data_IF_758112036439
#
_entry.id   IF_758112036439
#
_cell.length_a   1.000
_cell.length_b   1.000
_cell.length_c   1.000
_cell.angle_alpha   90.00
_cell.angle_beta   90.00
_cell.angle_gamma   90.00
#
_symmetry.space_group_name_H-M   'P 1'
#
loop_
_entity.id
_entity.type
_entity.pdbx_description
1 polymer ?
#
# COMPACT_ATOMS: atom_id res chain seq x y z
N UNK A 1 20.98 1.78 7.55
CA UNK A 1 22.10 1.06 6.18
C UNK A 1 20.81 0.41 4.92
N UNK A 2 20.33 0.42 3.51
CA UNK A 2 19.76 -0.12 3.08
C UNK A 2 20.42 -1.55 3.06
N UNK A 3 19.47 -2.63 3.12
CA UNK A 3 20.31 -4.45 2.57
C UNK A 3 19.30 -4.64 1.01
N UNK A 4 19.73 -4.87 0.21
CA UNK A 4 19.03 -5.40 -0.93
C UNK A 4 19.33 -7.13 -0.50
N UNK A 5 17.96 -7.75 -0.23
CA UNK A 5 17.98 -8.81 -0.40
C UNK A 5 17.77 -9.66 -1.60
N UNK A 6 17.64 -9.19 -2.66
CA UNK A 6 18.15 -9.82 -4.25
C UNK A 6 18.84 -8.78 -5.03
N UNK A 7 19.22 -9.64 -6.01
CA UNK A 7 20.26 -8.86 -6.85
C UNK A 7 19.30 -7.31 -7.42
N UNK A 8 19.99 -6.41 -7.40
CA UNK A 8 19.19 -4.83 -7.36
C UNK A 8 20.08 -4.22 -8.41
N UNK A 9 19.58 -3.41 -9.03
CA UNK A 9 20.33 -1.78 -9.92
C UNK A 9 19.58 -0.96 -9.11
N UNK A 10 20.83 0.10 -8.43
CA UNK A 10 20.25 1.01 -7.84
C UNK A 10 20.86 2.38 -8.63
N UNK A 11 20.32 3.31 -9.16
CA UNK A 11 20.18 4.66 -9.72
C UNK A 11 20.24 5.36 -8.55
N UNK A 12 21.25 6.24 -8.28
CA UNK A 12 21.51 7.15 -7.41
C UNK A 12 21.30 8.47 -7.87
N UNK A 13 20.48 9.82 -7.54
CA UNK A 13 20.72 10.92 -8.04
C UNK A 13 20.40 11.81 -6.75
N UNK A 14 21.09 13.18 -6.88
CA UNK A 14 20.78 13.94 -5.72
C UNK A 14 19.70 14.96 -6.05
N UNK A 15 19.47 14.88 -5.40
CA UNK A 15 17.47 16.00 -5.67
C UNK A 15 17.93 17.35 -5.43
N UNK A 16 18.79 18.23 -5.17
CA UNK A 16 19.21 19.05 -5.28
C UNK A 16 20.01 19.60 -7.35
N UNK A 17 20.03 18.20 -7.89
CA UNK A 17 20.06 18.47 -9.40
C UNK A 17 19.01 18.44 -9.57
N UNK A 18 18.19 17.97 -9.57
CA UNK A 18 16.87 17.74 -10.16
C UNK A 18 16.00 19.19 -10.25
N UNK A 19 16.43 19.94 -9.15
CA UNK A 19 15.97 21.51 -9.49
C UNK A 19 16.79 22.67 -9.19
N UNK A 20 17.55 22.61 -10.29
CA UNK A 20 18.54 23.89 -10.80
C UNK A 20 17.60 25.02 -10.44
N UNK A 21 18.63 25.57 -9.39
CA UNK A 21 18.28 27.11 -9.03
C UNK A 21 17.59 28.43 -10.11
N UNK A 22 18.51 28.05 -11.41
CA UNK A 22 18.04 28.74 -12.58
C UNK A 22 16.72 28.02 -13.14
N UNK A 23 15.82 28.99 -14.02
CA UNK A 23 14.44 28.46 -14.70
C UNK A 23 15.44 29.03 -16.40
N UNK A 24 16.48 28.18 -16.58
CA UNK A 24 16.52 28.51 -18.09
C UNK A 24 15.53 27.88 -19.30
N UNK A 25 15.03 28.20 -20.07
CA UNK A 25 14.06 27.86 -21.01
C UNK A 25 14.98 27.34 -21.80
N UNK A 26 14.66 25.93 -22.18
CA UNK A 26 15.36 25.09 -22.69
C UNK A 26 15.53 23.70 -21.85
N UNK A 27 15.06 23.47 -21.18
CA UNK A 27 14.46 22.00 -20.81
C UNK A 27 13.85 21.12 -21.61
N UNK A 28 15.02 20.04 -22.32
CA UNK A 28 14.51 18.72 -23.40
C UNK A 28 13.07 18.13 -22.54
N UNK A 29 12.45 17.67 -23.44
CA UNK A 29 10.63 17.57 -22.90
C UNK A 29 11.33 15.72 -22.62
N UNK A 30 12.42 15.28 -22.66
CA UNK A 30 12.81 14.15 -21.30
C UNK A 30 13.38 14.79 -20.05
N UNK A 31 13.52 15.79 -19.99
CA UNK A 31 13.58 16.02 -18.52
C UNK A 31 12.62 16.16 -17.66
N UNK A 32 11.53 17.09 -18.37
CA UNK A 32 10.27 17.29 -18.02
C UNK A 32 9.71 15.62 -17.81
N UNK A 33 9.73 14.67 -19.00
CA UNK A 33 9.11 13.38 -18.59
C UNK A 33 9.77 12.53 -17.12
N UNK A 34 11.01 13.14 -16.70
CA UNK A 34 12.01 12.12 -15.75
C UNK A 34 11.41 13.10 -14.75
N UNK A 35 10.76 13.94 -14.37
CA UNK A 35 10.57 14.94 -13.36
C UNK A 35 9.39 14.69 -13.20
N UNK A 36 8.56 14.13 -13.89
CA UNK A 36 7.29 13.88 -13.73
C UNK A 36 6.92 12.39 -13.38
N UNK A 37 7.69 11.49 -14.40
CA UNK A 37 7.74 10.18 -13.56
C UNK A 37 8.42 9.93 -11.90
N UNK A 38 9.37 10.71 -11.58
CA UNK A 38 9.96 10.85 -10.16
C UNK A 38 8.80 11.44 -9.13
N UNK A 39 7.76 12.41 -9.76
CA UNK A 39 6.87 12.71 -8.95
C UNK A 39 5.54 11.66 -8.91
N UNK A 40 5.43 10.99 -9.91
CA UNK A 40 4.62 10.03 -9.85
C UNK A 40 5.16 8.86 -8.89
N UNK A 41 6.17 8.36 -8.78
CA UNK A 41 6.87 7.76 -7.71
C UNK A 41 6.62 8.43 -6.55
N UNK A 42 6.96 9.51 -5.83
CA UNK A 42 7.47 9.62 -4.51
C UNK A 42 5.55 10.02 -4.12
N UNK A 43 4.85 11.08 -5.29
CA UNK A 43 3.50 10.52 -4.85
C UNK A 43 3.01 8.96 -4.29
N UNK A 44 2.98 8.24 -5.51
CA UNK A 44 2.51 6.75 -4.98
C UNK A 44 3.55 6.21 -3.84
N UNK A 45 4.34 6.27 -3.37
CA UNK A 45 4.69 6.04 -1.87
C UNK A 45 4.19 6.53 -0.97
N UNK A 46 3.99 7.90 -0.71
CA UNK A 46 3.59 8.83 0.19
C UNK A 46 2.19 8.43 0.38
N UNK A 47 1.23 8.37 -0.29
CA UNK A 47 0.20 7.56 -0.65
C UNK A 47 -0.27 6.04 0.10
N UNK A 48 1.24 5.46 -0.11
CA UNK A 48 1.15 3.79 0.38
C UNK A 48 1.78 3.48 1.69
N UNK A 49 2.33 4.67 2.66
CA UNK A 49 2.94 5.07 3.78
C UNK A 49 1.61 5.46 4.68
N UNK A 50 1.30 6.50 3.76
CA UNK A 50 -0.20 7.22 4.97
C UNK A 50 -1.30 6.40 4.94
N UNK A 51 -1.58 5.68 3.85
CA UNK A 51 -2.88 4.45 4.31
C UNK A 51 -2.33 3.17 5.09
N UNK A 52 -0.83 2.85 5.29
CA UNK A 52 -0.31 2.27 6.12
C UNK A 52 -0.44 2.48 7.51
N UNK A 53 -0.20 3.72 7.71
CA UNK A 53 -0.25 4.73 8.76
C UNK A 53 -2.01 4.69 9.53
N UNK A 54 -2.96 4.93 8.31
CA UNK A 54 -4.44 4.56 8.84
C UNK A 54 -4.65 3.35 9.29
N UNK A 55 -4.08 2.30 8.52
CA UNK A 55 -4.34 0.83 9.44
C UNK A 55 -3.67 0.99 10.71
N UNK A 56 -2.20 1.11 10.41
CA UNK A 56 -1.66 0.68 11.95
C UNK A 56 -2.40 1.51 13.15
N UNK A 57 -2.96 2.84 12.75
CA UNK A 57 -3.26 3.68 14.10
C UNK A 57 -4.36 2.74 14.81
N UNK A 58 -5.34 2.08 13.59
CA UNK A 58 -6.17 1.80 14.92
C UNK A 58 -6.23 0.56 15.59
N UNK A 59 -7.01 0.53 17.15
CA UNK A 59 -6.60 -0.28 17.89
C UNK A 59 -7.10 -1.91 17.72
N UNK A 60 -8.20 -2.14 17.06
CA UNK A 60 -8.47 -3.82 16.66
C UNK A 60 -8.10 -4.02 15.54
N UNK A 61 -7.81 -5.45 15.54
CA UNK A 61 -7.45 -5.82 14.18
C UNK A 61 -8.57 -6.21 13.15
N UNK A 62 -9.47 -5.62 13.61
CA UNK A 62 -11.41 -5.84 13.11
C UNK A 62 -11.26 -4.09 12.20
N UNK A 63 -10.85 -3.34 13.14
CA UNK A 63 -10.69 -2.04 12.37
C UNK A 63 -9.78 -1.91 11.35
N UNK A 64 -8.55 -2.16 11.58
CA UNK A 64 -7.81 -2.66 11.18
C UNK A 64 -8.07 -3.06 9.31
N UNK A 65 -9.07 -4.38 10.02
CA UNK A 65 -9.35 -5.12 8.57
C UNK A 65 -10.19 -4.01 7.45
N UNK A 66 -11.16 -3.47 8.41
CA UNK A 66 -12.53 -2.74 7.67
C UNK A 66 -11.83 -1.66 7.37
N UNK A 67 -10.75 -0.95 7.76
CA UNK A 67 -10.01 0.26 6.99
C UNK A 67 -9.08 -0.23 5.79
N UNK A 68 -8.28 -1.09 5.92
CA UNK A 68 -7.82 -1.67 4.85
C UNK A 68 -9.00 -2.37 3.74
N UNK A 69 -10.29 -2.54 4.04
CA UNK A 69 -11.17 -3.18 2.68
C UNK A 69 -11.27 -1.87 2.03
N UNK A 70 -11.65 -0.77 2.56
CA UNK A 70 -12.60 0.56 2.34
C UNK A 70 -11.20 0.94 0.94
N UNK A 71 -10.36 0.78 1.67
CA UNK A 71 -9.13 1.31 0.50
C UNK A 71 -9.17 0.22 -0.54
N UNK A 72 -9.60 -0.77 -0.79
CA UNK A 72 -9.52 -1.24 -1.72
C UNK A 72 -10.49 -1.85 -2.59
N UNK A 73 -11.36 -1.24 -2.02
CA UNK A 73 -12.73 -1.74 -2.62
C UNK A 73 -13.06 -0.28 -3.83
N UNK A 74 -13.40 -0.95 -4.79
CA UNK A 74 -13.61 -0.10 -6.10
C UNK A 74 -14.53 0.64 -5.87
N UNK A 75 -14.90 1.93 -6.50
CA UNK A 75 -16.30 2.91 -6.65
C UNK A 75 -17.58 2.12 -7.37
N UNK A 76 -16.66 0.98 -8.09
CA UNK A 76 -17.95 0.16 -9.04
C UNK A 76 -18.96 -0.52 -7.79
N UNK A 77 -18.83 -0.53 -6.56
CA UNK A 77 -20.07 -1.28 -6.14
C UNK A 77 -19.52 -2.88 -6.00
N UNK A 78 -18.33 -2.96 -6.04
CA UNK A 78 -18.37 -4.57 -6.22
C UNK A 78 -17.73 -5.22 -4.24
N UNK A 79 -18.51 -5.91 -3.67
CA UNK A 79 -18.08 -6.36 -2.52
C UNK A 79 -16.97 -6.95 -2.41
N UNK A 80 -16.75 -7.63 -3.60
CA UNK A 80 -15.46 -8.47 -3.45
C UNK A 80 -14.24 -7.68 -3.36
N UNK A 81 -13.04 -7.58 -2.93
CA UNK A 81 -11.64 -7.15 -2.51
C UNK A 81 -10.57 -7.84 -2.83
N UNK A 82 -9.97 -8.16 -3.67
CA UNK A 82 -8.81 -9.00 -3.43
C UNK A 82 -7.77 -8.33 -3.27
N UNK A 83 -6.49 -8.71 -2.11
CA UNK A 83 -5.80 -8.19 -1.40
C UNK A 83 -4.49 -8.53 -2.41
N UNK A 84 -3.22 -7.59 -2.56
CA UNK A 84 -2.19 -8.45 -2.62
C UNK A 84 -1.21 -9.04 -1.64
N UNK A 85 -1.99 -9.75 -0.45
CA UNK A 85 -1.35 -10.07 0.01
C UNK A 85 -1.90 -11.62 0.60
N UNK A 86 -0.68 -12.92 0.78
CA UNK A 86 -1.10 -13.77 1.21
C UNK A 86 -1.03 -13.72 3.21
N UNK A 87 -1.87 -14.63 3.40
CA UNK A 87 -1.69 -14.24 5.32
C UNK A 87 -0.90 -13.92 5.41
N UNK A 88 0.17 -14.77 5.65
CA UNK A 88 1.65 -14.07 6.23
C UNK A 88 1.74 -12.58 6.27
N UNK A 89 1.82 -12.23 5.07
CA UNK A 89 2.07 -10.47 4.25
C UNK A 89 0.98 -10.07 4.94
N UNK A 90 -0.21 -10.14 4.92
CA UNK A 90 -1.49 -9.52 5.44
C UNK A 90 -1.15 -9.46 7.17
N UNK A 91 -1.05 -10.34 8.11
CA UNK A 91 -0.07 -10.32 9.50
C UNK A 91 0.99 -9.17 9.50
N UNK A 92 1.97 -9.08 8.35
CA UNK A 92 3.32 -8.44 8.21
C UNK A 92 2.55 -6.94 8.46
N UNK A 93 1.66 -6.71 7.15
CA UNK A 93 1.05 -5.50 6.69
C UNK A 93 -0.09 -4.78 7.84
N UNK A 94 -0.15 -5.46 8.43
CA UNK A 94 -1.63 -4.73 9.87
C UNK A 94 -0.73 -5.11 10.79
N UNK A 95 0.51 -5.22 11.14
CA UNK A 95 1.38 -5.43 12.36
C UNK A 95 0.58 -6.30 13.77
N UNK A 96 0.25 -7.13 13.25
CA UNK A 96 -0.86 -8.29 14.09
C UNK A 96 0.19 -9.74 14.02
N UNK A 97 -0.14 -10.60 14.87
CA UNK A 97 0.14 -12.16 15.10
C UNK A 97 -0.80 -12.36 13.62
N UNK A 98 -0.14 -13.57 12.89
CA UNK A 98 -0.92 -14.82 12.04
C UNK A 98 -1.92 -15.58 12.99
N UNK A 99 -1.53 -15.29 14.03
CA UNK A 99 -2.72 -16.59 14.37
C UNK A 99 -3.79 -15.81 15.10
N UNK A 100 -3.76 -14.32 15.84
CA UNK A 100 -5.00 -13.96 16.00
C UNK A 100 -5.45 -13.08 15.07
N UNK A 101 -5.00 -12.82 13.60
CA UNK A 101 -5.53 -12.11 12.36
C UNK A 101 -6.45 -13.63 11.99
N UNK A 102 -6.28 -14.91 12.01
CA UNK A 102 -6.75 -16.08 11.25
C UNK A 102 -7.85 -16.19 12.51
N UNK A 103 -8.02 -15.91 13.91
CA UNK A 103 -9.04 -15.88 14.60
C UNK A 103 -10.41 -15.13 14.26
N UNK A 104 -9.44 -13.59 14.13
CA UNK A 104 -10.33 -12.78 14.26
C UNK A 104 -11.45 -12.50 12.74
N UNK A 105 -10.20 -13.20 11.30
CA UNK A 105 -11.33 -13.36 10.28
C UNK A 105 -12.21 -14.56 10.28
N UNK A 106 -12.22 -15.46 11.28
CA UNK A 106 -12.96 -16.47 11.10
C UNK A 106 -14.34 -16.31 12.29
N UNK A 107 -13.84 -15.31 12.93
CA UNK A 107 -15.05 -14.87 14.30
C UNK A 107 -15.64 -13.70 13.37
N UNK A 108 -14.75 -12.94 12.34
CA UNK A 108 -16.23 -12.42 11.19
C UNK A 108 -16.97 -12.88 10.27
N UNK A 109 -16.40 -13.73 9.54
CA UNK A 109 -17.11 -14.92 8.90
C UNK A 109 -18.27 -15.35 9.70
N UNK A 110 -18.23 -16.29 10.59
CA UNK A 110 -18.92 -16.46 11.45
C UNK A 110 -20.00 -15.80 12.03
N UNK A 111 -20.14 -14.38 11.77
CA UNK A 111 -20.59 -13.00 12.82
C UNK A 111 -21.33 -12.76 11.42
N UNK A 112 -21.23 -13.14 10.14
CA UNK A 112 -21.61 -12.91 9.07
C UNK A 112 -21.33 -11.51 8.30
N UNK A 113 -20.06 -10.92 8.70
CA UNK A 113 -20.07 -9.73 8.06
C UNK A 113 -19.11 -9.48 7.36
N UNK A 114 -18.31 -11.14 6.74
CA UNK A 114 -17.48 -11.36 5.81
C UNK A 114 -17.22 -12.48 5.18
N UNK A 115 -17.21 -13.15 3.93
CA UNK A 115 -16.98 -14.38 3.41
C UNK A 115 -15.32 -14.18 2.18
N UNK A 116 -14.50 -14.91 3.42
CA UNK A 116 -13.07 -14.68 2.25
C UNK A 116 -12.80 -16.48 1.90
N UNK A 117 -12.21 -16.11 0.76
CA UNK A 117 -11.62 -17.40 0.43
C UNK A 117 -9.88 -16.61 -0.35
N UNK A 118 -9.13 -17.05 0.43
CA UNK A 118 -7.70 -17.40 0.51
C UNK A 118 -7.26 -15.53 0.56
N UNK A 119 -6.84 -14.80 -0.68
CA UNK A 119 -7.20 -13.16 -0.72
C UNK A 119 -8.17 -12.48 -1.20
N UNK A 120 -9.19 -12.85 -1.25
CA UNK A 120 -10.21 -13.03 -1.66
C UNK A 120 -11.25 -12.43 -0.53
N UNK A 121 -12.01 -11.08 -0.48
CA UNK A 121 -12.99 -10.96 0.62
C UNK A 121 -14.33 -10.07 -0.06
N UNK A 122 -15.03 -10.82 0.56
CA UNK A 122 -16.37 -10.40 0.56
C UNK A 122 -17.49 -9.77 1.49
N UNK A 123 -17.53 -8.59 1.50
CA UNK A 123 -18.37 -7.66 2.47
C UNK A 123 -19.77 -7.81 2.38
N UNK A 124 -20.44 -8.78 3.12
CA UNK A 124 -21.71 -9.15 3.46
C UNK A 124 -22.92 -7.76 3.94
#
# INVERSE_FOLDING_TARGET
YIVAMTDAVILTTQAGEMYPSTVQSGRSERDAALIHRFLLLLTNRTLAMNNRIQVLSKLSIREKLFTLFSMYQKPNGTRTIRLPFDRSGLAVYLGVNRCALSRELSRMQDEGLIRFDKNEFTIL
#
